data_IF_864548984597
#
_entry.id   IF_864548984597
#
_cell.length_a   1.000
_cell.length_b   1.000
_cell.length_c   1.000
_cell.angle_alpha   90.00
_cell.angle_beta   90.00
_cell.angle_gamma   90.00
#
_symmetry.space_group_name_H-M   'P 1'
#
loop_
_entity.id
_entity.type
_entity.pdbx_description
1 polymer ?
#
# COMPACT_ATOMS: atom_id res chain seq x y z
N UNK A 1 35.58 2.36 31.15
CA UNK A 1 34.67 0.79 30.67
C UNK A 1 33.42 2.06 29.66
N UNK A 2 33.51 1.52 28.73
CA UNK A 2 32.49 2.59 27.78
C UNK A 2 31.06 1.36 27.95
N UNK A 3 29.97 2.01 27.95
CA UNK A 3 28.85 1.63 27.71
C UNK A 3 28.61 0.75 26.45
N UNK A 4 28.46 -0.81 25.63
CA UNK A 4 28.14 -1.57 24.50
C UNK A 4 26.56 -0.36 24.15
N UNK A 5 26.34 0.36 23.31
CA UNK A 5 24.58 0.52 22.91
C UNK A 5 24.70 -0.85 22.34
N UNK A 6 23.31 -1.49 22.98
CA UNK A 6 22.30 -2.61 22.87
C UNK A 6 22.02 -2.23 21.44
N UNK A 7 22.87 -2.95 20.24
CA UNK A 7 22.15 -2.74 19.22
C UNK A 7 20.96 -3.26 18.95
N UNK A 8 20.13 -2.59 19.26
CA UNK A 8 18.59 -3.69 18.72
C UNK A 8 18.72 -4.01 17.31
N UNK A 9 19.02 -4.95 17.08
CA UNK A 9 18.52 -5.88 16.04
C UNK A 9 16.86 -5.59 15.36
N UNK A 10 17.16 -4.57 14.37
CA UNK A 10 15.44 -4.28 13.83
C UNK A 10 15.20 -5.90 13.30
N UNK A 11 14.40 -6.11 14.00
CA UNK A 11 13.45 -7.82 13.66
C UNK A 11 12.67 -7.57 12.07
N UNK A 12 13.50 -8.03 11.21
CA UNK A 12 13.00 -7.53 9.82
C UNK A 12 11.50 -8.79 9.59
N UNK A 13 10.54 -7.79 9.74
CA UNK A 13 9.23 -9.04 9.35
C UNK A 13 8.94 -8.76 7.78
N UNK A 14 8.80 -10.19 7.55
CA UNK A 14 8.03 -10.51 6.05
C UNK A 14 6.84 -10.62 6.18
N UNK A 15 5.84 -9.83 4.94
CA UNK A 15 4.72 -9.28 4.59
C UNK A 15 4.33 -10.83 3.46
N UNK A 16 3.60 -11.68 3.90
CA UNK A 16 3.30 -12.69 3.35
C UNK A 16 2.10 -12.16 2.31
N UNK A 17 2.04 -12.04 1.04
CA UNK A 17 0.75 -11.19 0.30
C UNK A 17 0.36 -12.18 -0.22
N UNK A 18 0.81 -13.35 -0.58
CA UNK A 18 -0.14 -14.53 -1.46
C UNK A 18 -1.65 -14.70 -1.13
N UNK A 19 -2.17 -15.03 -0.16
CA UNK A 19 -3.39 -14.77 0.17
C UNK A 19 -4.57 -13.53 -0.19
N UNK A 20 -3.84 -12.43 0.13
CA UNK A 20 -4.09 -10.79 -0.28
C UNK A 20 -4.16 -10.68 -1.76
N UNK A 21 -3.18 -11.37 -2.72
CA UNK A 21 -3.15 -10.95 -4.00
C UNK A 21 -4.07 -12.33 -4.42
N UNK A 22 -4.53 -13.48 -3.93
CA UNK A 22 -5.47 -14.54 -4.47
C UNK A 22 -7.09 -13.70 -4.02
N UNK A 23 -7.14 -13.07 -2.87
CA UNK A 23 -8.22 -12.21 -2.65
C UNK A 23 -9.09 -10.70 -3.39
N UNK A 24 -7.54 -10.44 -3.98
CA UNK A 24 -7.61 -8.89 -4.70
C UNK A 24 -7.91 -9.72 -6.58
N UNK A 25 -7.44 -10.74 -6.48
CA UNK A 25 -8.13 -11.19 -7.96
C UNK A 25 -9.89 -11.69 -8.03
N UNK A 26 -10.32 -12.22 -6.98
CA UNK A 26 -11.60 -12.24 -7.11
C UNK A 26 -12.20 -10.91 -6.92
N UNK A 27 -11.87 -10.30 -6.47
CA UNK A 27 -12.47 -8.75 -6.09
C UNK A 27 -12.51 -8.11 -7.69
N UNK A 28 -11.52 -8.30 -8.37
CA UNK A 28 -11.00 -7.55 -9.43
C UNK A 28 -11.79 -8.42 -10.40
N UNK A 29 -11.84 -9.64 -10.46
CA UNK A 29 -12.52 -10.03 -11.25
C UNK A 29 -14.29 -10.21 -11.65
N UNK A 30 -14.65 -9.75 -10.65
CA UNK A 30 -16.15 -8.95 -10.00
C UNK A 30 -16.11 -8.11 -10.81
N UNK A 31 -15.42 -7.14 -9.92
CA UNK A 31 -15.42 -5.59 -10.65
C UNK A 31 -15.47 -5.72 -12.18
N UNK A 32 -14.25 -6.59 -13.00
CA UNK A 32 -14.31 -6.72 -14.42
C UNK A 32 -15.21 -7.10 -15.05
N UNK A 33 -16.17 -7.95 -14.62
CA UNK A 33 -17.51 -8.94 -15.23
C UNK A 33 -18.43 -7.75 -14.63
N UNK A 34 -19.05 -6.63 -13.74
CA UNK A 34 -19.81 -6.24 -13.55
C UNK A 34 -19.82 -4.82 -14.37
N UNK A 35 -18.63 -4.61 -14.94
CA UNK A 35 -18.57 -2.83 -15.64
C UNK A 35 -17.98 -3.23 -16.97
N UNK A 36 -18.12 -4.76 -17.51
CA UNK A 36 -17.15 -4.84 -18.74
C UNK A 36 -16.14 -4.18 -18.69
N UNK A 37 -14.97 -4.44 -18.13
CA UNK A 37 -13.61 -4.08 -17.97
C UNK A 37 -12.48 -5.27 -17.75
N UNK A 38 -11.37 -4.89 -18.08
CA UNK A 38 -10.38 -5.28 -18.05
C UNK A 38 -8.44 -4.72 -17.08
N UNK A 39 -7.80 -5.29 -16.71
CA UNK A 39 -6.85 -5.04 -16.33
C UNK A 39 -6.22 -3.69 -17.17
N UNK A 40 -6.10 -4.34 -18.37
CA UNK A 40 -5.58 -3.51 -19.80
C UNK A 40 -5.99 -1.85 -19.42
N UNK A 41 -7.22 -1.98 -19.98
CA UNK A 41 -8.12 -0.78 -20.28
C UNK A 41 -7.94 -0.13 -18.75
N UNK A 42 -8.11 -0.34 -17.42
CA UNK A 42 -8.50 0.16 -16.15
C UNK A 42 -6.73 -0.12 -16.07
N UNK A 43 -5.60 -0.21 -16.32
CA UNK A 43 -4.02 0.37 -15.55
C UNK A 43 -4.39 1.76 -15.41
N UNK A 44 -4.01 2.82 -16.25
CA UNK A 44 -4.16 3.94 -15.97
C UNK A 44 -4.69 4.83 -14.83
N UNK A 45 -6.14 4.29 -14.81
CA UNK A 45 -6.82 4.35 -14.12
C UNK A 45 -6.81 3.98 -12.53
N UNK A 46 -6.34 2.65 -12.34
CA UNK A 46 -5.87 1.86 -11.27
C UNK A 46 -4.56 2.96 -10.91
N UNK A 47 -3.60 3.10 -11.89
CA UNK A 47 -2.46 3.97 -11.44
C UNK A 47 -2.65 5.57 -11.00
N UNK A 48 -3.66 6.25 -11.23
CA UNK A 48 -4.41 7.38 -10.72
C UNK A 48 -4.97 7.37 -10.03
N UNK A 49 -5.80 6.34 -8.99
CA UNK A 49 -6.51 5.94 -7.91
C UNK A 49 -5.12 5.43 -6.69
N UNK A 50 -4.38 4.78 -7.49
CA UNK A 50 -3.09 4.43 -6.06
C UNK A 50 -2.57 5.87 -5.93
N UNK A 51 -2.35 6.60 -6.65
CA UNK A 51 -1.75 7.89 -6.11
C UNK A 51 -2.73 9.14 -5.27
N UNK A 52 -3.96 8.96 -5.35
CA UNK A 52 -5.12 9.68 -4.55
C UNK A 52 -5.22 8.83 -3.36
N UNK A 53 -5.20 7.44 -3.49
CA UNK A 53 -5.37 7.19 -1.78
C UNK A 53 -3.89 7.55 -1.24
N UNK A 54 -2.91 7.38 -1.97
CA UNK A 54 -1.77 7.73 -0.92
C UNK A 54 -1.66 8.75 -0.63
N UNK A 55 -2.57 9.64 -1.70
CA UNK A 55 -2.69 11.54 -0.87
C UNK A 55 -3.84 11.45 0.31
N UNK A 56 -4.87 10.75 -0.10
CA UNK A 56 -5.54 10.48 1.24
C UNK A 56 -5.18 9.68 2.48
N UNK A 57 -4.14 8.53 2.60
CA UNK A 57 -3.36 8.39 3.28
C UNK A 57 -2.59 9.58 3.67
N UNK A 58 -1.43 10.24 3.19
CA UNK A 58 -0.86 11.31 3.47
C UNK A 58 -1.03 12.61 4.31
N UNK A 59 -2.75 12.76 3.84
CA UNK A 59 -3.56 13.80 4.63
C UNK A 59 -4.05 13.09 6.10
N UNK A 60 -4.33 12.02 6.10
CA UNK A 60 -4.68 11.17 7.47
C UNK A 60 -3.35 11.61 8.30
N UNK A 61 -1.89 10.99 8.16
CA UNK A 61 -1.15 11.24 8.83
C UNK A 61 -0.73 12.40 8.99
N UNK A 62 -0.71 13.65 8.06
CA UNK A 62 -0.98 14.84 8.34
C UNK A 62 0.67 15.42 8.50
N UNK A 63 1.71 14.49 8.45
CA UNK A 63 3.10 14.50 8.03
C UNK A 63 3.61 16.16 7.39
N UNK A 64 2.52 16.27 6.43
CA UNK A 64 3.27 17.37 5.35
C UNK A 64 2.80 18.85 6.15
N UNK A 65 1.68 18.88 6.65
CA UNK A 65 1.22 20.06 7.93
C UNK A 65 2.22 20.54 8.48
N UNK A 66 2.76 21.48 8.50
CA UNK A 66 4.12 21.89 9.20
C UNK A 66 3.47 23.42 9.87
N UNK A 67 2.29 23.75 9.18
CA UNK A 67 1.73 24.94 10.15
C UNK A 67 0.27 24.32 10.94
N UNK A 68 0.58 22.98 11.36
CA UNK A 68 -0.23 22.29 12.53
C UNK A 68 0.10 22.01 13.69
N UNK A 69 0.18 21.86 14.23
CA UNK A 69 0.25 21.20 15.61
C UNK A 69 -0.85 19.65 15.85
N UNK A 70 -1.53 19.43 15.32
CA UNK A 70 -2.00 18.39 15.24
C UNK A 70 -1.68 17.23 14.47
N UNK A 71 -1.82 16.26 16.21
CA UNK A 71 -1.03 14.91 15.21
C UNK A 71 -2.14 14.42 14.48
N UNK A 72 -1.35 12.94 13.31
CA UNK A 72 -2.20 12.36 13.06
C UNK A 72 -3.51 11.77 13.41
N UNK A 73 -4.43 11.24 12.60
CA UNK A 73 -5.82 10.94 12.65
C UNK A 73 -5.74 9.92 13.61
N UNK A 74 -6.54 8.99 13.88
CA UNK A 74 -6.77 7.91 14.87
C UNK A 74 -6.18 6.66 13.98
N UNK A 75 -5.77 5.67 14.62
CA UNK A 75 -5.01 4.18 14.16
C UNK A 75 -6.20 3.74 12.98
N UNK A 76 -7.34 3.90 13.20
CA UNK A 76 -8.43 2.49 12.07
C UNK A 76 -8.28 4.17 10.70
N UNK A 77 -8.21 5.10 10.72
CA UNK A 77 -8.89 5.92 9.82
C UNK A 77 -7.41 5.63 9.12
N UNK A 78 -6.75 6.17 9.58
CA UNK A 78 -4.67 5.88 8.82
C UNK A 78 -4.51 4.60 8.28
N UNK A 79 -5.25 3.41 8.79
CA UNK A 79 -4.96 1.68 8.03
C UNK A 79 -6.00 1.55 7.13
N UNK A 80 -7.03 2.41 7.24
CA UNK A 80 -8.28 1.87 6.24
C UNK A 80 -7.91 2.97 4.66
N UNK A 81 -7.26 4.20 4.81
CA UNK A 81 -6.70 5.00 3.72
C UNK A 81 -5.10 4.08 3.14
N UNK A 82 -4.32 3.24 4.06
CA UNK A 82 -3.09 2.65 3.79
C UNK A 82 -3.93 1.30 3.37
N UNK A 83 -5.40 0.41 3.28
CA UNK A 83 -5.37 -0.28 3.07
C UNK A 83 -6.09 -0.25 1.27
N UNK A 84 -6.76 1.31 0.88
CA UNK A 84 -6.62 1.25 -0.14
C UNK A 84 -5.73 1.39 -1.26
N UNK A 85 -4.56 2.11 -0.80
CA UNK A 85 -3.38 1.76 -1.17
C UNK A 85 -2.73 0.28 -1.51
N UNK A 86 -2.99 -0.72 -0.96
CA UNK A 86 -2.88 -2.24 -0.60
C UNK A 86 -3.58 -2.78 -1.57
N UNK A 87 -4.82 -2.17 -1.55
CA UNK A 87 -6.08 -2.49 -2.66
C UNK A 87 -5.24 -2.56 -4.30
N UNK A 88 -4.64 -1.34 -4.58
CA UNK A 88 -4.41 -1.23 -6.09
C UNK A 88 -2.94 -1.34 -6.03
N UNK A 89 -2.04 -1.29 -5.10
CA UNK A 89 -0.77 -2.16 -5.53
C UNK A 89 -1.06 -3.54 -5.99
N UNK A 90 -1.53 -4.47 -5.20
CA UNK A 90 -2.33 -6.01 -5.81
C UNK A 90 -2.86 -5.96 -6.78
N UNK A 91 -3.24 -5.01 -7.31
CA UNK A 91 -4.31 -5.18 -8.33
C UNK A 91 -3.57 -5.22 -9.72
N UNK A 92 -2.56 -4.04 -9.30
CA UNK A 92 -1.97 -4.20 -10.24
C UNK A 92 -0.21 -5.15 -10.58
N UNK A 93 -0.24 -5.40 -9.24
CA UNK A 93 0.52 -6.30 -9.46
C UNK A 93 -0.20 -7.68 -9.99
N UNK A 94 -1.38 -8.07 -9.87
CA UNK A 94 -2.09 -8.90 -10.83
C UNK A 94 -1.66 -8.94 -12.47
N UNK A 95 -2.15 -7.69 -12.62
CA UNK A 95 -2.03 -7.30 -13.67
C UNK A 95 -0.92 -7.36 -15.13
N UNK A 96 0.30 -7.12 -14.19
CA UNK A 96 1.69 -7.71 -14.76
C UNK A 96 1.94 -8.77 -14.24
N UNK A 97 1.27 -10.07 -13.78
CA UNK A 97 1.30 -10.95 -13.59
C UNK A 97 2.71 -11.24 -12.62
N UNK A 98 2.99 -10.73 -11.52
CA UNK A 98 3.95 -10.77 -10.66
C UNK A 98 4.30 -11.70 -10.34
N UNK A 99 5.25 -12.67 -10.10
CA UNK A 99 5.75 -13.38 -9.03
C UNK A 99 6.04 -12.95 -7.93
N UNK A 100 6.16 -11.74 -7.02
CA UNK A 100 7.06 -11.52 -6.11
C UNK A 100 5.47 -11.17 -4.97
N UNK A 101 5.61 -12.79 -4.13
CA UNK A 101 4.15 -12.66 -3.15
C UNK A 101 4.99 -12.49 -1.60
N UNK A 102 6.46 -12.84 -1.59
CA UNK A 102 6.82 -12.07 -0.06
C UNK A 102 7.98 -10.82 -0.24
N UNK A 103 7.79 -9.96 0.82
CA UNK A 103 8.33 -8.53 0.96
C UNK A 103 9.29 -8.44 2.21
N UNK A 104 10.14 -8.12 2.35
CA UNK A 104 11.00 -7.73 3.61
C UNK A 104 10.29 -6.25 4.02
N UNK A 105 9.45 -5.97 5.09
CA UNK A 105 9.49 -4.59 5.87
C UNK A 105 10.18 -3.93 7.09
N UNK A 106 10.85 -3.00 6.82
CA UNK A 106 12.24 -2.75 7.39
C UNK A 106 11.92 -1.11 7.39
N UNK A 107 12.49 -1.06 8.41
CA UNK A 107 12.93 0.96 8.47
C UNK A 107 13.47 1.62 7.58
N UNK A 108 13.02 2.09 6.44
CA UNK A 108 13.54 2.74 5.79
C UNK A 108 15.05 3.93 5.77
N UNK A 109 15.28 3.95 7.38
CA UNK A 109 15.87 5.08 7.47
C UNK A 109 15.63 6.59 7.29
N UNK A 110 14.09 7.14 6.69
CA UNK A 110 14.36 8.12 6.40
C UNK A 110 12.90 8.95 6.78
N UNK A 111 12.65 10.10 6.99
CA UNK A 111 11.22 10.47 7.37
C UNK A 111 9.90 9.97 6.57
N UNK A 112 8.65 9.84 7.65
CA UNK A 112 7.62 9.88 6.61
C UNK A 112 7.58 10.70 5.67
N UNK A 113 8.02 11.88 5.15
CA UNK A 113 7.44 12.82 4.20
C UNK A 113 8.51 12.16 2.90
N UNK A 114 9.72 12.14 3.31
CA UNK A 114 10.50 11.81 2.50
C UNK A 114 9.89 10.30 1.68
N UNK A 115 10.01 9.27 2.41
CA UNK A 115 9.11 7.81 1.99
C UNK A 115 8.27 7.78 1.49
N UNK A 116 7.24 8.68 1.54
CA UNK A 116 5.92 8.92 0.46
C UNK A 116 6.31 9.92 -1.01
N UNK A 117 7.63 10.68 -0.64
CA UNK A 117 7.80 10.93 -1.79
C UNK A 117 8.68 9.68 -3.15
N UNK A 118 9.52 9.18 -2.01
CA UNK A 118 10.21 7.65 -2.98
C UNK A 118 8.92 7.43 -3.48
N UNK A 119 8.24 6.68 -3.13
CA UNK A 119 6.77 6.04 -3.09
C UNK A 119 5.94 7.00 -4.64
N UNK A 120 5.88 7.64 -4.79
CA UNK A 120 5.02 8.53 -5.91
C UNK A 120 6.28 8.43 -6.82
N UNK A 121 7.71 9.45 -6.76
CA UNK A 121 8.59 8.27 -7.32
C UNK A 121 9.12 7.14 -8.35
N UNK A 122 8.69 6.18 -7.57
CA UNK A 122 8.63 5.03 -7.89
C UNK A 122 7.52 4.28 -8.28
N UNK A 123 6.34 4.85 -8.29
CA UNK A 123 4.90 4.63 -8.55
C UNK A 123 5.05 5.47 -10.61
N UNK A 124 5.71 6.55 -10.48
CA UNK A 124 5.92 7.45 -11.77
C UNK A 124 6.95 6.08 -12.17
N UNK A 125 7.79 5.53 -11.84
CA UNK A 125 8.93 4.86 -12.81
C UNK A 125 8.17 3.87 -12.97
N UNK A 126 6.84 3.19 -12.13
CA UNK A 126 6.81 1.81 -12.77
C UNK A 126 5.51 1.93 -13.51
N UNK A 127 4.76 3.29 -14.02
CA UNK A 127 4.27 3.72 -14.68
C UNK A 127 4.54 3.93 -16.37
N UNK A 128 6.02 4.39 -15.92
CA UNK A 128 6.52 4.73 -17.16
C UNK A 128 7.40 3.30 -18.06
N UNK A 129 7.70 2.13 -16.72
CA UNK A 129 7.41 0.52 -17.57
C UNK A 129 7.19 0.07 -16.73
N UNK A 130 6.11 -0.14 -16.92
CA UNK A 130 4.84 -1.63 -16.34
C UNK A 130 5.50 -2.93 -16.02
N UNK A 131 6.46 -3.19 -15.83
CA UNK A 131 7.13 -4.41 -15.68
C UNK A 131 7.56 -4.85 -13.80
N UNK A 132 7.96 -5.76 -13.40
CA UNK A 132 7.83 -6.64 -12.10
C UNK A 132 8.80 -6.10 -11.13
N UNK A 133 10.30 -5.23 -11.42
CA UNK A 133 11.12 -4.57 -11.18
C UNK A 133 10.76 -3.27 -10.40
N UNK A 134 10.53 -2.22 -11.47
CA UNK A 134 9.40 -1.19 -10.74
C UNK A 134 8.67 -0.89 -10.32
N UNK A 135 7.81 -2.30 -10.38
CA UNK A 135 6.57 -2.71 -9.36
C UNK A 135 6.98 -2.63 -7.86
N UNK A 136 7.44 -3.85 -8.16
CA UNK A 136 8.41 -4.68 -6.76
C UNK A 136 8.93 -3.13 -5.77
N UNK A 137 9.53 -2.43 -6.73
CA UNK A 137 10.17 -1.31 -5.68
C UNK A 137 9.13 0.09 -5.29
N UNK A 138 8.49 0.19 -5.89
CA UNK A 138 6.98 0.86 -5.82
C UNK A 138 6.30 0.57 -4.27
N UNK A 139 6.09 -1.30 -4.35
CA UNK A 139 5.34 -1.68 -3.39
C UNK A 139 6.19 -1.96 -2.02
N UNK A 140 7.85 -2.39 -2.18
CA UNK A 140 8.64 -2.40 -1.22
C UNK A 140 8.27 -0.66 -0.69
N UNK A 141 8.57 0.19 -1.28
CA UNK A 141 8.59 1.63 -0.62
C UNK A 141 7.36 1.88 0.36
N UNK A 142 5.96 1.46 -0.44
CA UNK A 142 4.97 1.37 0.17
C UNK A 142 4.68 0.93 1.16
N UNK A 143 5.49 -0.50 1.22
CA UNK A 143 5.25 -1.61 2.75
C UNK A 143 6.46 -0.54 3.79
N UNK A 144 7.42 -0.06 3.39
CA UNK A 144 8.45 0.22 4.14
C UNK A 144 7.54 1.93 5.19
N UNK A 145 6.53 2.05 4.99
CA UNK A 145 6.11 3.40 5.26
C UNK A 145 5.42 2.86 6.89
N UNK A 146 5.00 1.53 7.00
CA UNK A 146 3.88 1.01 8.31
C UNK A 146 5.31 0.99 9.62
N UNK A 147 6.44 0.91 9.56
CA UNK A 147 7.30 1.20 10.90
C UNK A 147 6.90 2.38 10.87
N UNK A 148 7.67 3.50 9.93
CA UNK A 148 7.64 4.84 10.21
C UNK A 148 6.33 5.64 10.98
N UNK A 149 5.09 4.95 10.62
CA UNK A 149 3.83 5.21 11.24
C UNK A 149 3.37 4.19 12.66
N UNK A 150 4.44 3.65 12.90
CA UNK A 150 4.60 2.62 14.21
C UNK A 150 3.29 1.64 14.30
N UNK A 151 3.40 0.98 13.22
CA UNK A 151 1.88 0.15 12.17
C UNK A 151 2.98 -1.23 12.15
N UNK A 152 1.95 -2.51 12.04
CA UNK A 152 3.01 -3.61 11.47
C UNK A 152 2.38 -4.41 10.72
N UNK A 153 2.89 -5.01 9.53
CA UNK A 153 2.26 -5.45 8.18
C UNK A 153 0.95 -6.28 8.61
N UNK A 154 1.17 -6.59 10.22
CA UNK A 154 0.02 -7.68 10.10
C UNK A 154 -1.58 -7.11 10.68
N UNK A 155 -1.08 -5.40 10.82
CA UNK A 155 -2.15 -4.16 11.30
C UNK A 155 -2.76 -4.06 9.80
N UNK A 156 -1.80 -3.66 9.21
CA UNK A 156 -1.63 -3.31 7.13
C UNK A 156 -2.86 -4.97 6.81
N UNK A 157 -2.33 -5.96 7.03
CA UNK A 157 -3.21 -7.43 6.82
C UNK A 157 -5.08 -7.13 7.45
N UNK A 158 -4.85 -6.80 8.36
CA UNK A 158 -6.27 -6.58 9.22
C UNK A 158 -7.55 -5.63 8.33
N UNK A 159 -6.45 -4.66 8.11
CA UNK A 159 -7.26 -3.41 7.66
C UNK A 159 -7.69 -3.75 6.31
N UNK A 160 -6.92 -4.37 5.22
CA UNK A 160 -6.89 -4.93 4.23
C UNK A 160 -8.15 -6.11 4.02
N UNK A 161 -8.38 -6.47 4.86
CA UNK A 161 -9.64 -7.84 4.77
C UNK A 161 -11.06 -7.09 5.26
N UNK A 162 -10.61 -5.90 6.03
CA UNK A 162 -11.84 -4.78 6.37
C UNK A 162 -12.48 -4.20 5.80
N UNK A 163 -11.58 -4.05 4.74
CA UNK A 163 -11.96 -2.71 3.71
C UNK A 163 -12.23 -4.10 2.59
N UNK A 164 -11.48 -5.00 2.05
CA UNK A 164 -12.51 -6.07 0.98
C UNK A 164 -13.65 -6.00 1.13
N UNK A 165 -14.29 -6.61 2.46
CA UNK A 165 -15.26 -6.97 2.62
C UNK A 165 -16.39 -5.53 2.44
N UNK A 166 -15.95 -4.08 2.86
CA UNK A 166 -16.79 -3.64 2.18
C UNK A 166 -17.01 -3.49 0.83
N UNK A 167 -16.00 -3.43 0.12
CA UNK A 167 -15.69 -3.32 -0.92
C UNK A 167 -16.77 -4.45 -2.07
N UNK A 168 -16.75 -5.62 -1.47
CA UNK A 168 -17.61 -6.55 -1.68
C UNK A 168 -19.09 -6.31 -1.61
N UNK A 169 -19.33 -5.95 -0.18
CA UNK A 169 -20.65 -5.22 -0.36
C UNK A 169 -20.94 -4.14 -1.02
N UNK A 170 -20.06 -3.31 -1.93
CA UNK A 170 -19.96 -2.07 -2.79
C UNK A 170 -20.51 -2.86 -3.83
N UNK A 171 -19.64 -3.62 -4.71
CA UNK A 171 -20.19 -4.21 -5.34
C UNK A 171 -21.47 -5.12 -5.63
N UNK A 172 -22.40 -5.56 -4.82
CA UNK A 172 -23.34 -6.24 -4.58
C UNK A 172 -24.95 -5.30 -4.70
N UNK A 173 -24.36 -3.97 -4.35
CA UNK A 173 -25.54 -2.55 -4.02
C UNK A 173 -25.30 -1.90 -5.30
N UNK A 174 -24.55 -2.34 -6.16
CA UNK A 174 -24.19 -1.73 -7.65
C UNK A 174 -24.15 -0.01 -7.59
N UNK A 175 -22.79 0.25 -6.82
CA UNK A 175 -22.61 1.43 -7.02
C UNK A 175 -21.83 1.73 -8.12
#
# INVERSE_FOLDING_TARGET
MPFLKDTQIEETEIAHLKPLFESQGRLDAAIHANHKVNYEVTRPRRILALLVEIGEFANTTRCFKYWSNKGMEDKDTVLDEYADGMHFFLSLGIDIKTTKVDYEVRNPGRDLVSQIHLVYSRIEDFKKDPQEIPYVKAFSAFLNILPLIGFTFHDAELAYYKKLNVNYNRQETNY
#
